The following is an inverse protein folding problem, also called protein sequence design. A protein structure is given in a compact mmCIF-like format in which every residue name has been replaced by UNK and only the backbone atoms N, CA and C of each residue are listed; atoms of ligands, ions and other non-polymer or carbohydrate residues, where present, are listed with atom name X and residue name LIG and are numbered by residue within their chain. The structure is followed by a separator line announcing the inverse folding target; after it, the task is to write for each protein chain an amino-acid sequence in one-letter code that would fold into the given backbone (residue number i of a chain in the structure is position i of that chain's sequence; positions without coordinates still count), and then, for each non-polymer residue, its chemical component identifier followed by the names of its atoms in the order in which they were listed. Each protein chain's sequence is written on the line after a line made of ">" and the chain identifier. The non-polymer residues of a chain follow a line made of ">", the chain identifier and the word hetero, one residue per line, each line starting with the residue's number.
data_IF_309598687769
#
_entry.id   IF_309598687769
#
_cell.length_a   1.000
_cell.length_b   1.000
_cell.length_c   1.000
_cell.angle_alpha   90.00
_cell.angle_beta   90.00
_cell.angle_gamma   90.00
#
_symmetry.space_group_name_H-M   'P 1'
#
loop_
_entity.id
_entity.type
_entity.pdbx_description
1 polymer ?
#
# COMPACT_ATOMS: atom_id res chain seq x y z
N UNK A 1 2.10 -4.45 -1.71
CA UNK A 1 2.67 -3.59 -0.45
C UNK A 1 2.04 -2.41 -0.36
N UNK A 2 1.84 -2.22 0.75
CA UNK A 2 0.64 -0.95 1.23
C UNK A 2 0.89 0.35 0.45
N UNK A 3 0.29 1.85 0.75
CA UNK A 3 0.44 2.71 0.32
C UNK A 3 0.02 3.53 1.76
N UNK A 4 0.77 4.63 1.64
CA UNK A 4 0.25 5.83 2.86
C UNK A 4 0.17 7.12 2.36
N UNK A 5 -0.58 8.17 2.84
CA UNK A 5 -0.66 9.42 2.90
C UNK A 5 -0.90 9.67 4.10
N UNK A 6 -0.13 11.32 4.38
CA UNK A 6 0.08 12.22 5.68
C UNK A 6 -0.29 13.42 4.85
N UNK A 7 -1.12 14.32 5.93
CA UNK A 7 -1.77 15.66 5.88
C UNK A 7 -1.31 16.19 7.02
N UNK A 8 -0.16 17.36 6.98
CA UNK A 8 -0.64 18.38 7.66
C UNK A 8 -1.16 19.90 7.12
N UNK A 9 -1.98 20.27 7.90
CA UNK A 9 -2.74 21.79 7.36
C UNK A 9 -2.35 22.88 8.54
N UNK A 10 -2.34 24.04 8.36
CA UNK A 10 -2.77 25.23 9.14
C UNK A 10 -4.13 25.36 9.52
N UNK A 11 -5.06 25.07 8.80
CA UNK A 11 -6.38 24.60 9.10
C UNK A 11 -6.72 23.65 8.44
N UNK A 12 -8.13 23.25 9.13
CA UNK A 12 -8.71 21.90 8.87
C UNK A 12 -8.99 21.77 7.02
N UNK A 13 -8.90 20.35 6.81
CA UNK A 13 -9.03 19.83 5.61
C UNK A 13 -10.32 18.79 5.92
N UNK A 14 -11.38 19.03 4.94
CA UNK A 14 -11.75 17.49 4.60
C UNK A 14 -11.34 16.44 4.17
N UNK A 15 -11.60 15.35 5.02
CA UNK A 15 -10.93 13.93 4.30
C UNK A 15 -11.40 13.54 3.13
N UNK A 16 -12.02 13.86 2.48
CA UNK A 16 -12.69 13.47 1.07
C UNK A 16 -11.55 13.65 0.24
N UNK A 17 -11.11 15.66 0.38
CA UNK A 17 -10.29 16.17 -0.23
C UNK A 17 -9.28 15.27 -0.76
N UNK A 18 -8.74 14.55 0.20
CA UNK A 18 -7.60 13.91 0.08
C UNK A 18 -7.62 12.16 0.02
N UNK A 19 -8.82 11.79 0.21
CA UNK A 19 -8.46 10.33 0.48
C UNK A 19 -9.83 9.57 -0.94
N UNK A 20 -10.59 10.64 -1.16
CA UNK A 20 -11.49 10.20 -2.35
C UNK A 20 -11.34 10.65 -3.56
N UNK A 21 -11.45 11.82 -3.44
CA UNK A 21 -11.50 13.18 -4.63
C UNK A 21 -10.55 13.80 -5.43
N UNK A 22 -9.19 12.94 -4.86
CA UNK A 22 -8.07 13.29 -5.94
C UNK A 22 -7.95 12.31 -7.20
N UNK A 23 -7.13 12.62 -8.25
CA UNK A 23 -7.27 12.20 -9.59
C UNK A 23 -6.50 10.62 -9.61
N UNK A 24 -5.76 10.28 -8.40
CA UNK A 24 -4.74 9.67 -7.65
C UNK A 24 -5.18 9.33 -6.45
N UNK A 25 -5.95 9.36 -6.22
CA UNK A 25 -6.33 9.19 -4.78
C UNK A 25 -5.67 7.81 -3.74
N UNK A 26 -5.42 7.82 -2.53
CA UNK A 26 -5.22 6.54 -1.94
C UNK A 26 -6.29 5.33 -2.27
N UNK A 27 -7.68 6.36 -1.93
CA UNK A 27 -8.94 4.85 -2.60
C UNK A 27 -8.61 4.59 -3.66
N UNK A 28 -8.14 5.52 -4.82
CA UNK A 28 -7.91 5.01 -6.42
C UNK A 28 -6.75 4.47 -6.08
N UNK A 29 -5.56 4.53 -5.17
CA UNK A 29 -4.22 3.48 -5.25
C UNK A 29 -4.78 2.46 -4.40
N UNK A 30 -5.94 2.02 -4.15
CA UNK A 30 -6.11 0.95 -3.31
C UNK A 30 -6.86 -0.61 -4.31
N UNK A 31 -6.92 0.08 -5.21
CA UNK A 31 -7.46 -1.19 -7.03
C UNK A 31 -6.70 -0.80 -8.22
N UNK A 32 -6.00 0.42 -8.18
CA UNK A 32 -5.17 1.00 -9.05
C UNK A 32 -3.96 1.58 -8.64
N UNK A 33 -2.84 1.01 -7.71
CA UNK A 33 -1.82 1.07 -7.62
C UNK A 33 -1.14 1.08 -8.91
N UNK A 34 -0.92 2.22 -10.12
CA UNK A 34 0.24 2.64 -10.91
C UNK A 34 1.67 2.56 -10.67
N UNK A 35 2.29 2.25 -9.69
CA UNK A 35 3.44 2.23 -9.19
C UNK A 35 3.74 0.33 -8.49
N UNK A 36 2.59 -0.60 -9.26
CA UNK A 36 3.10 -1.09 -8.66
C UNK A 36 3.57 -2.44 -9.75
N UNK A 37 4.61 -3.05 -10.03
CA UNK A 37 5.42 -3.88 -10.94
C UNK A 37 5.30 -5.19 -10.79
N UNK A 38 4.67 -5.93 -9.51
CA UNK A 38 4.38 -7.30 -9.54
C UNK A 38 2.71 -7.25 -9.98
N UNK A 39 2.99 -8.17 -10.88
CA UNK A 39 1.49 -8.88 -11.17
C UNK A 39 1.38 -9.89 -10.25
N UNK A 40 2.05 -10.51 -9.60
CA UNK A 40 1.99 -11.72 -9.47
C UNK A 40 0.49 -12.04 -8.46
N UNK A 41 0.98 -10.64 -7.28
CA UNK A 41 -0.01 -10.53 -6.14
C UNK A 41 -1.17 -9.03 -6.33
N UNK A 42 -2.31 -9.67 -6.86
CA UNK A 42 -3.21 -8.74 -7.80
C UNK A 42 -3.00 -7.19 -7.62
N UNK A 43 -3.44 -6.05 -8.51
CA UNK A 43 -2.89 -5.11 -8.31
C UNK A 43 -3.10 -4.05 -7.50
N UNK A 44 -4.09 -4.61 -6.62
CA UNK A 44 -5.03 -4.22 -5.35
C UNK A 44 -4.29 -4.28 -4.04
N UNK A 45 -4.64 -3.01 -3.24
CA UNK A 45 -4.29 -3.02 -1.89
C UNK A 45 -5.58 -3.03 -0.97
N UNK A 46 -6.00 -4.38 -1.61
CA UNK A 46 -7.43 -5.00 -0.47
C UNK A 46 -7.70 -5.37 0.37
N UNK A 47 -6.59 -5.43 1.24
CA UNK A 47 -6.46 -6.06 2.56
C UNK A 47 -6.70 -5.49 3.56
N UNK A 48 -7.14 -4.39 3.73
CA UNK A 48 -7.87 -3.22 4.46
C UNK A 48 -7.59 -2.01 3.92
N UNK A 49 -7.96 -0.93 5.21
CA UNK A 49 -7.35 0.65 4.88
C UNK A 49 -7.35 1.07 6.27
N UNK A 50 -6.86 1.87 6.84
CA UNK A 50 -6.77 2.88 8.09
C UNK A 50 -6.71 4.11 7.77
N UNK A 51 -7.47 5.24 8.57
CA UNK A 51 -7.67 6.83 8.37
C UNK A 51 -7.19 6.79 9.57
N UNK A 52 -6.15 7.56 10.58
CA UNK A 52 -6.23 8.27 11.71
C UNK A 52 -6.09 9.74 11.86
N UNK A 53 -6.81 10.00 12.37
CA UNK A 53 -6.82 12.21 12.58
C UNK A 53 -6.79 12.56 13.77
N UNK A 54 -6.18 13.82 13.86
CA UNK A 54 -6.54 14.81 15.68
C UNK A 54 -7.68 15.18 15.09
N UNK A 55 -8.17 15.64 16.69
CA UNK A 55 -9.83 15.72 16.65
C UNK A 55 -9.60 17.29 17.70
N UNK A 56 -10.38 18.40 18.15
CA UNK A 56 -10.61 18.91 18.88
C UNK A 56 -9.90 18.54 20.23
N UNK A 57 -9.10 19.69 20.29
CA UNK A 57 -8.25 18.93 21.81
C UNK A 57 -9.09 18.90 23.14
N UNK A 58 -10.03 18.80 23.08
CA UNK A 58 -11.13 18.90 24.24
C UNK A 58 -11.35 17.31 24.42
N UNK A 59 -11.38 16.57 23.20
CA UNK A 59 -11.96 14.97 22.88
C UNK A 59 -10.31 14.25 23.37
N UNK A 60 -9.72 15.10 24.33
CA UNK A 60 -8.25 14.36 24.42
C UNK A 60 -7.17 14.65 23.22
N UNK A 61 -6.16 13.96 23.65
CA UNK A 61 -5.02 14.39 22.85
C UNK A 61 -4.70 12.75 21.60
N UNK A 62 -5.42 11.93 21.96
CA UNK A 62 -4.87 10.57 21.07
C UNK A 62 -5.88 10.90 19.74
N UNK A 63 -5.58 10.39 18.82
CA UNK A 63 -5.93 10.61 17.78
C UNK A 63 -6.98 9.82 17.40
N UNK A 64 -8.43 9.97 16.34
CA UNK A 64 -9.16 9.22 16.44
C UNK A 64 -8.72 7.72 14.71
N UNK A 65 -9.36 6.58 15.09
CA UNK A 65 -8.83 6.12 14.26
C UNK A 65 -9.93 5.46 14.12
N UNK A 66 -10.00 4.56 12.35
CA UNK A 66 -10.69 4.23 11.44
C UNK A 66 -10.16 2.87 10.41
N UNK A 67 -10.05 2.02 11.16
CA UNK A 67 -9.56 0.70 10.16
C UNK A 67 -10.75 -0.05 9.92
N UNK A 68 -10.54 -0.93 8.58
CA UNK A 68 -11.18 -2.24 8.53
C UNK A 68 -10.59 -2.61 7.87
N UNK A 69 -10.82 -4.04 7.62
CA UNK A 69 -10.37 -5.10 6.84
C UNK A 69 -10.89 -5.21 5.17
N UNK A 70 -12.12 -4.44 5.04
CA UNK A 70 -12.87 -4.55 4.03
C UNK A 70 -11.95 -3.84 2.85
N UNK A 71 -11.76 -3.70 1.79
CA UNK A 71 -11.04 -3.08 0.62
C UNK A 71 -12.08 -1.45 0.51
N UNK A 72 -10.87 -0.41 0.79
CA UNK A 72 -11.10 0.82 0.15
C UNK A 72 -12.62 1.22 -0.60
N UNK A 73 -12.33 1.04 -1.40
CA UNK A 73 -12.94 1.09 -2.62
C UNK A 73 -14.61 0.47 -2.14
N UNK A 74 -15.00 -0.50 -1.31
CA UNK A 74 -16.15 -0.97 -1.02
C UNK A 74 -16.32 -0.63 0.08
N UNK A 75 -15.80 0.40 1.07
CA UNK A 75 -16.48 0.71 1.83
C UNK A 75 -17.61 2.33 2.50
N UNK A 76 -18.76 1.74 2.06
CA UNK A 76 -19.66 2.99 2.07
C UNK A 76 -19.57 3.65 3.33
N UNK A 77 -19.07 3.31 4.53
CA UNK A 77 -18.70 4.06 5.80
C UNK A 77 -17.50 4.78 5.34
N UNK A 78 -16.79 4.17 4.98
CA UNK A 78 -15.16 5.44 4.58
C UNK A 78 -15.83 6.81 3.82
N UNK A 79 -16.91 6.26 2.75
CA UNK A 79 -17.41 7.86 2.06
C UNK A 79 -18.62 8.40 2.84
N UNK A 80 -19.00 8.41 4.13
CA UNK A 80 -19.67 8.97 4.71
C UNK A 80 -19.37 9.74 5.70
N UNK A 81 -18.03 8.86 6.28
CA UNK A 81 -17.25 9.54 7.19
C UNK A 81 -16.38 10.57 6.79
N UNK A 82 -15.45 10.55 5.45
CA UNK A 82 -14.81 11.71 4.67
C UNK A 82 -15.23 12.63 4.19
N UNK A 83 -16.69 12.34 3.91
CA UNK A 83 -17.45 14.09 3.61
C UNK A 83 -17.91 14.86 4.65
N UNK A 84 -17.51 14.51 5.72
CA UNK A 84 -17.98 14.81 7.25
C UNK A 84 -17.13 14.81 8.23
N UNK A 85 -15.69 14.94 7.94
CA UNK A 85 -14.74 14.36 8.72
C UNK A 85 -13.83 15.35 7.94
N UNK A 86 -12.99 16.55 9.30
CA UNK A 86 -11.98 17.36 9.06
C UNK A 86 -10.96 17.14 9.88
N UNK A 87 -9.50 17.10 10.01
CA UNK A 87 -8.29 17.38 10.31
C UNK A 87 -7.53 18.41 10.01
N UNK A 88 -6.83 18.82 10.71
CA UNK A 88 -5.76 19.54 10.11
C UNK A 88 -4.36 18.20 10.49
N UNK A 89 -4.22 17.07 10.53
CA UNK A 89 -3.66 16.23 10.99
C UNK A 89 -3.81 14.62 10.53
N UNK A 90 -3.52 14.31 9.32
CA UNK A 90 -4.25 13.18 8.49
C UNK A 90 -3.26 12.34 8.33
N UNK A 91 -3.23 10.85 9.13
CA UNK A 91 -3.06 9.75 8.08
C UNK A 91 -3.85 8.80 7.49
N UNK A 92 -3.56 8.08 6.43
CA UNK A 92 -3.91 7.48 6.00
C UNK A 92 -2.90 6.24 5.01
N UNK A 93 -3.69 5.17 5.20
CA UNK A 93 -3.05 3.98 4.60
C UNK A 93 -4.32 2.40 3.91
N UNK A 94 -3.11 2.11 2.77
CA UNK A 94 -4.00 1.39 2.40
C UNK A 94 -3.36 -0.15 2.15
N UNK A 95 -3.87 -1.39 2.66
CA UNK A 95 -2.98 -2.66 3.68
C UNK A 95 -2.79 -3.51 2.19
N UNK A 96 -1.53 -4.20 1.83
CA UNK A 96 -1.52 -4.78 0.92
C UNK A 96 -0.59 -6.00 1.63
N UNK A 97 -1.47 -7.42 2.28
CA UNK A 97 -0.74 -8.08 3.31
C UNK A 97 0.82 -8.84 2.46
N UNK A 98 1.98 -8.38 3.71
CA UNK A 98 3.17 -8.91 3.51
C UNK A 98 2.92 -10.33 4.93
N UNK A 99 2.81 -9.42 5.58
CA UNK A 99 2.72 -10.47 7.52
C UNK A 99 1.45 -10.06 8.05
N UNK A 100 1.05 -10.74 8.68
CA UNK A 100 0.13 -11.10 9.73
C UNK A 100 -1.33 -11.52 9.23
N UNK A 101 -2.41 -11.70 9.63
CA UNK A 101 -3.46 -12.31 9.38
C UNK A 101 -4.25 -11.11 8.36
N UNK A 102 -5.66 -11.23 7.91
CA UNK A 102 -6.67 -10.26 7.95
C UNK A 102 -7.20 -10.12 8.81
N UNK A 103 -6.67 -9.25 9.95
CA UNK A 103 -7.38 -8.27 11.09
C UNK A 103 -7.13 -6.77 11.00
N UNK A 104 -8.03 -6.06 11.85
CA UNK A 104 -8.30 -4.79 11.96
C UNK A 104 -7.18 -4.31 12.64
N UNK A 105 -6.57 -5.11 13.69
CA UNK A 105 -5.42 -4.62 14.52
C UNK A 105 -4.25 -4.76 13.63
N UNK A 106 -4.05 -5.96 12.06
CA UNK A 106 -3.13 -5.46 11.69
C UNK A 106 -3.11 -4.24 10.18
N UNK A 107 -3.97 -3.24 10.65
CA UNK A 107 -4.29 -2.50 9.79
C UNK A 107 -3.52 -1.19 10.24
N UNK A 108 -2.52 -0.58 9.50
CA UNK A 108 -2.11 1.07 9.86
C UNK A 108 -3.48 2.24 10.07
N UNK A 109 -3.44 3.13 10.65
CA UNK A 109 -2.54 3.31 11.35
C UNK A 109 -2.42 2.07 13.05
N UNK A 110 -1.38 2.53 13.72
CA UNK A 110 -0.89 1.93 15.12
C UNK A 110 -1.23 3.49 16.11
N UNK A 111 -1.66 3.25 17.32
CA UNK A 111 -1.34 4.76 17.82
C UNK A 111 -1.26 3.80 19.39
N UNK A 112 -0.64 4.91 20.03
CA UNK A 112 0.09 4.58 21.69
C UNK A 112 -0.17 5.98 21.95
N UNK A 113 -1.33 6.57 23.41
CA UNK A 113 -1.28 8.25 24.04
C UNK A 113 -1.52 8.86 22.58
N UNK A 114 -0.56 9.72 22.73
CA UNK A 114 -0.42 10.94 21.54
C UNK A 114 0.08 10.86 20.12
N UNK A 115 0.89 9.50 20.01
CA UNK A 115 1.61 9.12 19.20
C UNK A 115 1.11 7.82 18.03
N UNK A 116 0.78 8.60 16.88
CA UNK A 116 0.56 7.93 15.86
C UNK A 116 1.55 6.94 14.48
N UNK A 117 1.59 6.00 13.98
CA UNK A 117 1.93 5.26 13.64
C UNK A 117 2.12 4.56 12.23
N UNK A 118 2.90 5.06 11.08
CA UNK A 118 2.42 3.88 9.61
C UNK A 118 3.43 3.30 9.10
N UNK A 119 3.60 2.08 8.40
CA UNK A 119 4.78 1.42 7.65
C UNK A 119 4.47 1.61 6.78
N UNK A 120 5.18 1.16 5.53
CA UNK A 120 5.06 1.14 4.03
C UNK A 120 6.83 0.26 4.03
N UNK A 121 6.34 -1.34 4.01
CA UNK A 121 7.50 -1.59 3.93
C UNK A 121 7.89 -3.11 4.66
N UNK A 122 9.14 -3.41 4.62
CA UNK A 122 8.92 -4.85 5.77
C UNK A 122 10.06 -4.84 6.52
N UNK A 123 10.11 -5.68 7.39
CA UNK A 123 11.47 -5.84 7.88
C UNK A 123 12.65 -7.10 7.87
N UNK A 124 13.79 -7.11 7.24
CA UNK A 124 14.38 -7.87 6.87
C UNK A 124 14.36 -9.25 7.97
N UNK A 125 14.90 -10.20 7.34
CA UNK A 125 14.51 -11.44 8.13
C UNK A 125 13.78 -11.67 8.98
N UNK A 126 12.55 -11.04 9.25
CA UNK A 126 11.80 -11.28 9.98
C UNK A 126 11.40 -12.40 10.97
N UNK A 127 11.17 -13.90 10.31
CA UNK A 127 11.55 -14.56 11.49
C UNK A 127 12.12 -14.81 12.47
N UNK A 128 13.10 -14.49 12.14
CA UNK A 128 14.73 -14.10 12.95
C UNK A 128 14.84 -13.44 13.92
N UNK A 129 14.39 -12.95 13.82
CA UNK A 129 14.67 -11.48 14.19
C UNK A 129 13.56 -11.20 15.55
N UNK A 130 12.65 -11.55 15.35
CA UNK A 130 10.96 -11.37 15.94
C UNK A 130 11.58 -11.72 17.49
N UNK A 131 12.00 -13.20 17.76
CA UNK A 131 11.88 -13.48 19.03
C UNK A 131 13.01 -12.22 20.00
N UNK A 132 14.42 -11.82 19.27
CA UNK A 132 14.94 -11.41 20.16
C UNK A 132 14.28 -9.90 20.55
N UNK A 133 13.87 -9.37 18.93
CA UNK A 133 13.35 -8.04 19.06
C UNK A 133 12.06 -8.03 20.38
N UNK A 134 11.48 -8.95 20.68
CA UNK A 134 10.63 -8.84 21.56
C UNK A 134 10.98 -9.52 23.13
N UNK A 135 12.50 -10.21 23.53
CA UNK A 135 13.39 -9.99 24.13
C UNK A 135 13.89 -8.74 25.28
N UNK A 136 14.08 -7.82 24.19
CA UNK A 136 14.16 -6.21 24.21
C UNK A 136 13.85 -5.85 24.90
N UNK A 137 12.24 -5.69 24.13
CA UNK A 137 11.04 -4.79 24.76
C UNK A 137 10.77 -4.71 26.28
N UNK A 138 10.67 -3.66 26.72
CA UNK A 138 10.54 -4.05 28.31
C UNK A 138 9.16 -4.11 28.33
N UNK A 139 8.35 -5.01 29.77
CA UNK A 139 6.99 -5.98 29.19
C UNK A 139 5.85 -5.35 28.77
N UNK A 140 5.63 -3.43 28.97
CA UNK A 140 5.08 -2.91 28.85
C UNK A 140 4.61 -2.42 27.07
N UNK A 141 5.66 -2.80 26.65
CA UNK A 141 5.51 -2.24 25.43
C UNK A 141 5.27 -3.90 24.83
N UNK A 142 6.07 -5.04 24.80
CA UNK A 142 5.79 -6.30 24.80
C UNK A 142 4.42 -7.01 24.33
N UNK A 143 3.73 -6.24 25.92
CA UNK A 143 2.44 -6.69 25.90
C UNK A 143 0.97 -5.81 25.48
N UNK A 144 1.85 -4.80 25.04
CA UNK A 144 1.00 -3.90 23.97
C UNK A 144 0.82 -4.11 23.04
N UNK A 145 1.62 -5.14 22.52
CA UNK A 145 1.26 -5.81 20.54
C UNK A 145 0.28 -6.48 20.59
N UNK A 146 -0.64 -6.13 19.58
CA UNK A 146 -1.69 -6.76 19.46
C UNK A 146 -2.12 -7.28 18.55
N UNK A 147 -1.42 -6.93 17.28
CA UNK A 147 -1.19 -7.41 15.84
C UNK A 147 -0.28 -8.32 15.61
N UNK A 148 0.17 -8.97 14.32
CA UNK A 148 1.11 -9.74 14.18
C UNK A 148 1.91 -9.46 13.51
N UNK A 149 1.91 -7.92 13.16
CA UNK A 149 2.54 -7.54 11.85
C UNK A 149 4.42 -7.06 12.25
N UNK A 150 5.40 -7.27 11.57
CA UNK A 150 6.68 -6.46 11.57
C UNK A 150 6.49 -5.09 11.78
N UNK A 151 5.10 -4.02 11.66
CA UNK A 151 5.11 -2.84 11.50
C UNK A 151 4.73 -2.52 12.94
N UNK A 152 3.84 -3.04 13.49
CA UNK A 152 3.53 -3.12 14.98
C UNK A 152 4.39 -3.07 16.24
N UNK A 153 5.59 -4.31 15.75
CA UNK A 153 6.59 -4.38 16.43
C UNK A 153 7.63 -3.68 16.76
N UNK A 154 7.71 -3.14 15.54
CA UNK A 154 8.79 -1.45 14.91
C UNK A 154 8.00 -0.48 16.01
N UNK A 155 7.23 -0.72 16.16
CA UNK A 155 6.32 0.71 16.74
C UNK A 155 6.42 0.55 18.17
N UNK A 156 6.18 -0.73 18.54
CA UNK A 156 6.45 -1.16 19.95
C UNK A 156 7.86 -0.98 20.36
N UNK A 157 9.10 -1.32 19.73
CA UNK A 157 10.21 -1.21 19.61
C UNK A 157 10.70 0.41 19.76
N UNK A 158 9.99 1.17 18.59
CA UNK A 158 10.13 2.63 18.86
C UNK A 158 9.98 3.24 20.06
N UNK A 159 8.45 2.90 20.70
CA UNK A 159 8.06 3.35 22.04
C UNK A 159 9.07 2.82 22.94
N UNK A 160 9.44 1.60 22.95
CA UNK A 160 10.55 1.35 23.87
C UNK A 160 12.01 1.89 23.97
N UNK A 161 12.26 2.53 22.54
CA UNK A 161 13.45 3.36 22.23
C UNK A 161 13.17 4.99 22.66
N UNK A 162 12.51 5.45 23.10
CA UNK A 162 11.56 6.43 23.23
C UNK A 162 11.46 6.62 25.28
N UNK A 163 11.52 5.66 25.54
CA UNK A 163 11.46 5.69 26.93
C UNK A 163 12.89 5.02 27.52
N UNK A 164 13.55 4.24 27.11
CA UNK A 164 15.34 4.62 26.87
C UNK A 164 15.69 5.58 26.84
N UNK A 165 15.36 6.83 26.17
CA UNK A 165 15.74 7.93 26.02
C UNK A 165 15.30 8.65 26.43
N UNK A 166 14.54 8.82 27.91
CA UNK A 166 14.08 9.45 29.15
C UNK A 166 12.81 9.90 28.96
N UNK A 167 12.26 9.88 28.22
CA UNK A 167 11.13 9.91 27.78
C UNK A 167 9.57 9.26 27.60
N UNK A 168 8.54 9.89 28.49
CA UNK A 168 7.48 8.87 28.87
C UNK A 168 6.25 8.61 27.22
N UNK A 169 6.58 7.88 26.83
CA UNK A 169 5.76 7.97 25.50
C UNK A 169 4.01 8.03 25.82
N UNK A 170 3.89 6.76 26.89
CA UNK A 170 2.26 7.48 27.61
C UNK A 170 2.40 9.03 27.71
N UNK A 171 3.15 9.69 28.00
CA UNK A 171 2.68 11.27 28.11
C UNK A 171 1.94 11.73 26.91
N UNK A 172 1.66 13.08 26.81
CA UNK A 172 0.91 13.84 26.60
C UNK A 172 1.43 15.49 26.67
N UNK A 173 2.64 15.44 25.81
CA UNK A 173 3.51 16.60 26.55
C UNK A 173 2.14 18.02 25.71
N UNK A 174 1.76 19.08 26.11
CA UNK A 174 1.13 20.07 25.09
C UNK A 174 1.93 20.54 23.91
N UNK A 175 2.82 20.61 23.37
CA UNK A 175 3.49 21.10 22.28
C UNK A 175 4.40 19.95 21.79
N UNK A 176 3.90 18.47 21.96
CA UNK A 176 4.26 16.96 21.75
C UNK A 176 5.97 17.20 21.99
N UNK A 177 6.34 15.61 21.78
CA UNK A 177 7.84 15.23 22.12
C UNK A 177 8.76 16.49 21.58
N UNK A 178 8.44 17.06 20.47
CA UNK A 178 9.49 17.74 20.03
C UNK A 178 10.07 17.31 18.67
N UNK A 179 10.68 17.95 17.63
CA UNK A 179 10.90 17.27 16.21
C UNK A 179 12.08 16.41 16.73
N UNK A 180 12.90 17.22 17.25
CA UNK A 180 14.85 16.72 17.86
C UNK A 180 14.15 15.15 18.36
N UNK A 181 13.82 15.43 19.49
CA UNK A 181 13.59 13.94 20.14
C UNK A 181 12.66 12.57 19.64
N UNK A 182 11.68 12.73 18.46
CA UNK A 182 10.92 12.04 17.71
C UNK A 182 12.34 11.33 16.70
N UNK A 183 12.92 12.33 16.16
CA UNK A 183 14.12 12.13 15.25
C UNK A 183 15.27 10.82 15.18
N UNK A 184 15.55 11.33 16.74
CA UNK A 184 16.45 10.49 17.02
C UNK A 184 16.30 9.47 17.48
N UNK A 185 14.81 9.46 18.31
CA UNK A 185 14.12 8.25 18.58
C UNK A 185 14.01 7.36 17.01
N UNK A 186 13.67 7.86 16.15
CA UNK A 186 13.29 7.23 14.76
C UNK A 186 14.81 6.35 14.43
N UNK A 187 15.59 7.28 14.22
CA UNK A 187 16.80 7.15 13.93
C UNK A 187 17.84 5.91 14.54
N UNK A 188 17.78 5.72 16.39
CA UNK A 188 17.95 4.67 17.15
C UNK A 188 17.24 3.04 16.82
N UNK A 189 15.86 3.55 16.48
CA UNK A 189 14.80 2.66 16.10
C UNK A 189 15.78 1.78 14.62
N UNK A 190 15.66 2.22 13.58
CA UNK A 190 15.80 1.94 12.67
C UNK A 190 17.39 1.63 13.18
N UNK A 191 18.36 1.93 13.61
CA UNK A 191 20.07 1.26 14.01
C UNK A 191 19.48 -0.26 14.95
N UNK A 192 18.94 -0.02 15.77
CA UNK A 192 18.29 -1.45 16.41
C UNK A 192 17.87 -2.41 15.66
N UNK A 193 17.22 -1.90 14.82
CA UNK A 193 16.70 -2.92 14.16
C UNK A 193 17.58 -3.40 12.91
N UNK A 194 18.69 -2.73 12.05
CA UNK A 194 19.57 -3.11 11.48
C UNK A 194 20.75 -4.21 12.50
N UNK A 195 21.29 -3.67 13.73
CA UNK A 195 21.43 -4.47 14.70
C UNK A 195 21.32 -5.89 15.24
N UNK A 196 20.21 -6.00 14.55
CA UNK A 196 19.13 -7.18 15.65
C UNK A 196 19.32 -8.02 14.17
N UNK A 197 19.07 -7.70 12.60
CA UNK A 197 19.17 -8.89 10.87
C UNK A 197 20.77 -8.78 11.24
N UNK A 198 21.85 -8.00 11.13
CA UNK A 198 23.22 -8.11 11.25
C UNK A 198 23.55 -9.46 12.38
N UNK A 199 22.93 -9.46 13.52
CA UNK A 199 23.27 -10.77 14.16
C UNK A 199 22.71 -12.31 13.97
N UNK A 200 21.74 -11.93 12.52
CA UNK A 200 21.51 -13.39 11.92
C UNK A 200 22.72 -14.20 11.64
N UNK A 201 23.06 -15.23 11.95
CA UNK A 201 23.93 -16.02 11.23
C UNK A 201 24.37 -16.59 10.30
N UNK A 202 25.43 -15.77 9.26
CA UNK A 202 25.53 -16.00 7.95
C UNK A 202 25.25 -17.65 7.56
N UNK A 203 25.26 -18.45 8.05
CA UNK A 203 24.93 -20.20 7.74
C UNK A 203 23.66 -20.02 7.65
N UNK A 204 22.49 -19.48 8.52
CA UNK A 204 21.47 -19.52 8.20
C UNK A 204 20.95 -18.83 7.00
N UNK A 205 21.93 -17.24 6.94
CA UNK A 205 21.38 -16.57 5.70
C UNK A 205 21.40 -17.61 4.47
N UNK A 206 22.79 -18.03 4.40
CA UNK A 206 23.06 -18.65 3.12
C UNK A 206 21.89 -20.03 2.99
N UNK A 207 22.12 -21.00 4.45
CA UNK A 207 21.23 -22.57 3.94
C UNK A 207 19.61 -22.29 3.75
N UNK A 208 18.87 -20.52 3.97
CA UNK A 208 17.68 -20.95 4.06
C UNK A 208 17.39 -19.72 2.96
N UNK A 209 18.18 -18.86 2.20
CA UNK A 209 17.97 -17.53 1.70
C UNK A 209 17.41 -16.83 2.00
N UNK A 210 17.30 -16.40 3.17
CA UNK A 210 16.99 -15.36 3.83
C UNK A 210 17.13 -13.56 3.62
N UNK A 211 16.29 -12.92 2.80
CA UNK A 211 16.40 -11.62 2.65
C UNK A 211 16.36 -10.95 3.82
N UNK A 212 17.67 -10.11 4.10
CA UNK A 212 17.81 -9.58 5.41
C UNK A 212 17.20 -7.95 4.76
N UNK A 213 17.68 -7.90 4.09
CA UNK A 213 17.21 -6.28 3.50
C UNK A 213 16.14 -5.37 3.93
N UNK A 214 15.98 -4.25 4.41
CA UNK A 214 14.60 -4.04 4.79
C UNK A 214 14.29 -2.86 4.46
N UNK A 215 12.86 -2.66 4.03
CA UNK A 215 12.11 -1.51 3.56
C UNK A 215 11.48 -0.75 4.53
N UNK A 216 12.24 0.40 4.69
CA UNK A 216 11.31 1.16 6.78
C UNK A 216 10.99 2.85 5.80
N UNK A 217 9.81 3.03 5.04
CA UNK A 217 9.16 3.80 4.95
C UNK A 217 7.91 4.10 6.18
N UNK A 218 8.67 4.49 7.04
CA UNK A 218 8.20 4.62 8.61
C UNK A 218 7.20 5.91 8.33
N UNK A 219 6.20 6.65 9.13
CA UNK A 219 5.45 7.84 9.27
C UNK A 219 5.08 7.52 10.49
N UNK A 220 5.47 8.68 11.59
CA UNK A 220 4.96 9.06 13.02
C UNK A 220 4.94 10.33 12.96
N UNK A 221 3.80 10.27 14.35
CA UNK A 221 3.49 11.89 14.80
C UNK A 221 3.03 11.71 15.93
N UNK A 222 3.13 13.07 16.69
CA UNK A 222 2.79 13.24 17.95
C UNK A 222 1.40 14.19 18.43
N UNK A 223 0.91 14.38 17.05
CA UNK A 223 -0.22 15.43 16.81
C UNK A 223 0.51 16.96 16.37
N UNK A 224 1.24 17.21 16.89
CA UNK A 224 2.39 18.46 16.31
C UNK A 224 3.90 18.23 15.24
N UNK A 225 4.60 17.09 15.67
CA UNK A 225 5.36 16.77 14.49
C UNK A 225 5.41 15.46 13.98
N UNK A 226 5.94 15.43 12.49
CA UNK A 226 5.94 14.41 11.82
C UNK A 226 7.31 14.00 11.31
N UNK A 227 7.28 12.72 11.64
CA UNK A 227 8.90 11.94 10.80
C UNK A 227 8.39 11.28 10.08
N UNK A 228 8.86 11.18 9.17
CA UNK A 228 8.82 10.05 7.88
C UNK A 228 10.03 9.85 7.29
N UNK A 229 9.93 8.66 7.07
CA UNK A 229 11.37 8.11 6.47
C UNK A 229 11.42 7.45 5.31
N UNK A 230 12.48 7.30 4.47
CA UNK A 230 12.77 6.48 3.01
C UNK A 230 14.30 6.55 2.93
N UNK A 231 13.92 4.33 3.33
CA UNK A 231 14.98 4.06 3.86
C UNK A 231 15.11 2.39 3.05
N UNK A 232 16.23 2.34 3.02
CA UNK A 232 16.34 0.50 2.95
C UNK A 232 17.81 0.19 3.26
N UNK A 233 17.67 -0.67 4.06
CA UNK A 233 19.41 -1.00 4.54
C UNK A 233 19.88 -2.00 3.28
N UNK A 234 20.13 -1.61 2.44
CA UNK A 234 21.00 -1.79 1.46
C UNK A 234 21.82 -0.63 0.90
N UNK A 235 23.09 -0.63 0.58
CA UNK A 235 24.15 0.47 -0.21
C UNK A 235 23.76 0.28 -2.14
N UNK A 236 23.07 -0.63 -2.10
CA UNK A 236 23.27 -0.90 -3.77
C UNK A 236 21.82 -0.69 -4.28
N UNK A 237 20.58 -0.63 -3.33
CA UNK A 237 19.20 -1.02 -3.37
C UNK A 237 18.37 0.57 -3.36
N UNK A 238 17.63 0.88 -4.25
CA UNK A 238 16.35 1.77 -3.54
C UNK A 238 15.61 1.26 -3.16
N UNK A 239 15.20 3.14 -1.98
CA UNK A 239 14.09 2.90 -1.33
C UNK A 239 12.54 2.84 -2.04
N UNK A 240 11.74 2.14 -1.35
CA UNK A 240 10.38 2.29 -1.62
C UNK A 240 10.18 4.16 -1.79
N UNK A 241 8.86 4.19 -3.05
CA UNK A 241 8.61 5.67 -3.11
C UNK A 241 8.06 6.03 -1.92
N UNK A 242 8.49 7.47 -1.94
CA UNK A 242 8.26 8.89 -1.18
C UNK A 242 8.19 9.95 -1.93
N UNK A 243 6.84 10.88 -1.82
CA UNK A 243 6.82 12.50 -2.23
C UNK A 243 6.42 12.54 -1.35
N UNK A 244 7.09 14.28 -1.34
CA UNK A 244 6.24 15.24 -0.28
C UNK A 244 6.20 16.46 -1.61
N UNK A 245 4.81 17.14 -1.11
CA UNK A 245 4.44 18.07 -1.58
C UNK A 245 4.08 19.41 -0.50
N UNK A 246 3.95 20.24 -0.46
CA UNK A 246 4.02 21.86 0.37
C UNK A 246 3.92 23.13 -0.27
N UNK A 247 2.86 23.53 0.09
CA UNK A 247 2.44 25.04 -0.17
C UNK A 247 1.66 25.78 0.59
N UNK A 248 0.86 26.69 0.01
CA UNK A 248 -0.22 27.55 0.48
C UNK A 248 -1.70 27.05 0.52
N UNK A 249 -2.23 25.85 -0.42
CA UNK A 249 -3.43 25.51 -0.37
C UNK A 249 -3.44 24.62 -1.38
N UNK A 250 -4.49 23.70 -0.84
CA UNK A 250 -4.59 22.46 -1.40
C UNK A 250 -6.46 22.55 -1.76
N UNK A 251 -6.67 22.80 -2.99
CA UNK A 251 -7.73 23.23 -3.74
C UNK A 251 -8.27 21.96 -4.62
N UNK A 252 -9.10 22.08 -4.95
CA UNK A 252 -9.87 21.62 -6.64
C UNK A 252 -10.01 22.69 -8.17
N UNK A 253 -9.16 22.57 -8.96
CA UNK A 253 -9.71 23.57 -9.82
C UNK A 253 -9.88 22.74 -10.79
N UNK A 254 -11.52 22.65 -10.43
CA UNK A 254 -12.11 22.10 -12.34
C UNK A 254 -11.14 22.77 -13.28
N UNK A 255 -11.11 21.99 -14.28
CA UNK A 255 -10.67 22.71 -15.80
C UNK A 255 -12.13 22.22 -16.88
N UNK A 256 -11.81 22.05 -17.66
CA UNK A 256 -13.06 22.14 -18.95
C UNK A 256 -12.94 20.37 -19.33
N UNK A 257 -11.98 19.55 -18.88
CA UNK A 257 -12.19 18.56 -18.90
C UNK A 257 -11.92 17.34 -17.92
N UNK A 258 -11.74 17.86 -16.67
CA UNK A 258 -11.32 17.20 -15.54
C UNK A 258 -12.00 17.80 -14.64
N UNK A 259 -13.18 17.30 -14.12
CA UNK A 259 -14.21 18.06 -12.90
C UNK A 259 -13.63 17.72 -11.11
N UNK A 260 -12.22 17.02 -11.14
CA UNK A 260 -11.54 17.02 -10.07
C UNK A 260 -10.10 16.98 -10.07
N UNK A 261 -9.93 17.87 -10.66
CA UNK A 261 -8.13 18.19 -11.15
C UNK A 261 -7.77 19.45 -9.52
N UNK A 262 -7.68 18.31 -8.30
CA UNK A 262 -6.85 19.13 -7.33
C UNK A 262 -5.19 19.20 -7.27
N UNK A 263 -4.55 20.80 -6.64
CA UNK A 263 -3.10 20.58 -7.28
C UNK A 263 -2.79 21.69 -5.78
N UNK A 264 -1.29 21.43 -5.84
CA UNK A 264 -0.79 21.96 -4.68
C UNK A 264 -0.64 23.38 -4.98
N UNK A 265 -1.17 24.88 -4.79
CA UNK A 265 -1.09 26.14 -4.75
C UNK A 265 0.07 26.50 -3.96
N UNK A 266 0.99 27.56 -4.62
CA UNK A 266 1.93 28.41 -3.97
C UNK A 266 1.63 29.78 -4.07
N UNK A 267 1.02 30.46 -3.75
CA UNK A 267 0.74 32.02 -3.97
C UNK A 267 1.96 32.77 -3.09
N UNK A 268 1.96 31.91 -1.93
CA UNK A 268 2.71 33.06 -0.79
C UNK A 268 3.84 32.57 -1.02
N UNK A 269 5.09 33.11 0.04
CA UNK A 269 6.27 32.48 0.43
C UNK A 269 6.00 31.16 1.47
N UNK A 270 5.09 31.44 2.33
CA UNK A 270 4.88 30.30 3.77
C UNK A 270 4.05 29.05 2.60
N UNK A 271 4.32 27.97 3.24
CA UNK A 271 3.75 27.03 3.24
C UNK A 271 2.80 26.52 4.81
N UNK A 272 1.49 26.65 4.12
CA UNK A 272 0.45 26.24 5.19
C UNK A 272 -0.14 24.75 4.61
N UNK A 273 0.18 23.84 3.41
CA UNK A 273 -0.21 22.48 3.73
C UNK A 273 1.05 21.80 3.24
N UNK A 274 1.36 20.78 4.15
CA UNK A 274 2.29 19.58 3.68
C UNK A 274 2.07 18.48 2.98
N UNK A 275 1.78 17.40 2.35
CA UNK A 275 1.56 16.36 2.34
C UNK A 275 2.04 15.27 2.12
N UNK A 276 2.67 14.59 2.68
CA UNK A 276 3.41 13.15 1.97
C UNK A 276 2.74 11.65 1.92
N UNK A 277 3.49 11.35 0.68
CA UNK A 277 2.17 10.55 0.38
C UNK A 277 3.69 9.17 -0.45
N UNK A 278 3.03 8.27 -0.28
CA UNK A 278 3.90 6.50 -1.37
C UNK A 278 3.72 7.33 -3.08
N UNK A 279 2.81 7.58 -3.43
CA UNK A 279 2.95 7.95 -4.92
C UNK A 279 2.03 9.52 -4.51
N UNK A 280 2.02 10.41 -5.84
CA UNK A 280 1.59 11.62 -5.74
C UNK A 280 0.21 11.22 -5.98
N UNK A 281 -0.72 12.28 -5.42
CA UNK A 281 -2.32 12.33 -5.51
C UNK A 281 -2.75 12.66 -7.22
N UNK A 282 -1.97 13.53 -7.66
CA UNK A 282 -2.36 14.47 -8.83
C UNK A 282 -1.21 14.02 -9.38
N UNK A 283 -1.08 14.46 -11.27
CA UNK A 283 -0.33 13.96 -12.50
C UNK A 283 0.45 15.32 -12.74
N UNK A 284 0.01 16.32 -11.74
CA UNK A 284 1.35 17.49 -12.08
C UNK A 284 2.35 17.09 -11.29
N UNK A 285 3.46 16.58 -11.88
CA UNK A 285 4.76 16.75 -11.09
C UNK A 285 5.88 17.72 -10.88
N UNK A 286 5.52 18.51 -11.42
CA UNK A 286 6.07 19.80 -10.71
C UNK A 286 5.29 20.54 -9.26
N UNK A 287 4.60 19.42 -9.03
CA UNK A 287 3.92 19.68 -7.63
C UNK A 287 4.26 18.85 -6.82
N UNK A 288 5.55 18.14 -7.13
CA UNK A 288 5.65 16.97 -5.71
C UNK A 288 7.03 16.17 -5.62
N UNK A 289 7.87 16.73 -4.92
CA UNK A 289 8.85 16.79 -4.64
C UNK A 289 9.66 15.33 -3.89
N UNK A 290 10.65 14.02 -4.61
CA UNK A 290 10.79 13.24 -4.67
C UNK A 290 12.09 13.19 -3.33
N UNK A 291 11.25 12.56 -2.18
CA UNK A 291 12.47 11.89 -1.09
C UNK A 291 13.87 11.33 -1.20
N UNK A 292 14.84 11.67 -1.04
CA UNK A 292 16.07 10.81 -1.44
C UNK A 292 16.06 9.86 -0.52
N UNK A 293 16.53 8.64 -1.43
CA UNK A 293 17.27 7.58 -0.32
C UNK A 293 17.86 7.63 0.80
N UNK A 294 17.76 6.84 1.51
CA UNK A 294 17.97 6.90 3.29
C UNK A 294 18.09 8.10 3.76
N UNK A 295 16.80 9.16 3.65
CA UNK A 295 16.46 10.19 4.66
C UNK A 295 15.38 10.20 5.19
N UNK A 296 15.58 10.95 6.25
CA UNK A 296 14.55 11.44 7.28
C UNK A 296 13.84 12.79 6.66
N UNK A 297 12.72 12.53 6.61
CA UNK A 297 12.22 13.87 6.33
C UNK A 297 10.84 14.44 7.67
N UNK A 298 11.47 15.79 8.56
CA UNK A 298 10.93 16.03 9.70
C UNK A 298 9.98 17.72 8.89
N UNK A 299 8.70 17.64 9.79
CA UNK A 299 7.71 18.32 9.87
C UNK A 299 7.54 18.78 11.15
N UNK A 300 7.42 19.92 11.10
CA UNK A 300 7.02 20.63 12.29
C UNK A 300 6.34 21.84 11.94
N UNK A 301 5.22 21.98 12.93
CA UNK A 301 4.56 23.19 12.06
C UNK A 301 4.18 22.87 10.52
N UNK A 302 4.38 23.72 9.75
CA UNK A 302 4.69 23.81 8.35
C UNK A 302 5.80 23.98 7.38
N UNK A 303 7.13 23.80 8.18
CA UNK A 303 8.40 23.47 8.14
C UNK A 303 8.88 22.27 7.86
N UNK A 304 9.58 21.95 6.44
CA UNK A 304 9.44 21.05 6.15
C UNK A 304 11.12 20.96 5.54
N UNK A 305 11.62 19.43 6.69
CA UNK A 305 13.14 19.35 6.52
C UNK A 305 13.17 18.11 6.18
N UNK A 306 14.46 17.71 5.25
CA UNK A 306 14.54 17.03 4.71
C UNK A 306 16.54 16.34 5.14
N UNK A 307 17.14 15.22 5.77
CA UNK A 307 18.45 14.95 6.36
C UNK A 307 18.34 13.95 5.93
N UNK A 308 19.85 13.38 5.46
CA UNK A 308 20.48 12.24 5.09
C UNK A 308 20.49 11.60 6.20
N UNK A 309 20.03 10.23 6.61
CA UNK A 309 20.11 8.94 7.41
C UNK A 309 21.73 8.83 6.86
N UNK A 310 22.92 8.74 7.87
CA UNK A 310 23.86 8.93 7.66
C UNK A 310 24.47 7.33 8.79
N UNK A 311 24.99 6.27 7.89
CA UNK A 311 24.61 5.11 8.26
C UNK A 311 25.58 3.77 7.26
N UNK A 312 26.04 2.84 7.76
CA UNK A 312 26.21 1.95 6.93
C UNK A 312 26.36 1.52 4.97
N UNK A 313 24.76 2.10 4.82
CA UNK A 313 24.08 1.98 3.89
C UNK A 313 24.18 3.13 3.30
N UNK A 314 24.51 4.65 3.69
CA UNK A 314 24.36 5.56 2.87
C UNK A 314 25.92 5.95 1.92
N UNK A 315 25.90 7.04 0.84
CA UNK A 315 26.62 6.79 -0.01
C UNK A 315 26.85 8.08 0.05
N UNK A 316 27.88 8.84 0.02
CA UNK A 316 28.59 10.34 -0.48
C UNK A 316 28.82 10.42 -1.81
N UNK A 317 29.16 9.41 -2.71
CA UNK A 317 28.97 9.79 -4.06
C UNK A 317 27.99 10.36 -4.67
N UNK A 318 28.03 11.71 -5.54
CA UNK A 318 27.05 11.65 -6.32
C UNK A 318 27.25 11.21 -7.55
N UNK A 319 28.29 10.35 -7.74
CA UNK A 319 27.59 9.43 -8.71
C UNK A 319 27.37 7.83 -8.37
N UNK A 320 26.83 8.07 -7.59
CA UNK A 320 26.20 6.55 -6.99
C UNK A 320 24.79 6.09 -7.41
N UNK A 321 24.38 4.99 -7.80
CA UNK A 321 23.58 4.46 -8.16
C UNK A 321 23.05 3.35 -7.75
N UNK A 322 21.94 3.37 -7.63
CA UNK A 322 20.92 2.20 -6.84
C UNK A 322 19.96 1.26 -7.76
N UNK A 323 19.63 -0.09 -7.18
CA UNK A 323 19.22 -0.54 -8.65
C UNK A 323 17.48 -0.68 -7.71
N UNK A 324 16.62 -0.47 -8.53
CA UNK A 324 15.09 -0.59 -8.36
C UNK A 324 14.57 -1.92 -8.68
N UNK A 325 15.36 -2.96 -8.83
CA UNK A 325 15.12 -4.51 -8.62
C UNK A 325 14.29 -4.94 -7.32
N UNK A 326 14.97 -4.60 -6.13
CA UNK A 326 14.69 -4.96 -4.74
C UNK A 326 13.58 -4.34 -4.45
N UNK A 327 13.40 -3.28 -4.91
CA UNK A 327 11.89 -2.60 -4.53
C UNK A 327 10.61 -3.71 -5.28
N UNK A 328 11.20 -3.52 -6.69
CA UNK A 328 10.28 -4.17 -7.70
C UNK A 328 9.91 -5.59 -7.45
N UNK A 329 10.90 -6.17 -7.05
CA UNK A 329 10.41 -7.59 -6.22
C UNK A 329 9.59 -7.81 -5.33
N UNK A 330 9.48 -6.49 -4.43
CA UNK A 330 8.60 -6.75 -3.42
C UNK A 330 7.43 -6.02 -4.17
N UNK A 331 7.22 -5.68 -4.91
CA UNK A 331 5.51 -4.96 -5.43
C UNK A 331 5.74 -3.53 -4.81
N UNK A 332 6.53 -3.27 -4.68
CA UNK A 332 6.99 -1.35 -4.38
C UNK A 332 7.31 -0.87 -5.81
N UNK A 333 7.54 0.79 -5.68
CA UNK A 333 8.77 1.43 -6.92
C UNK A 333 9.40 1.95 -5.90
N UNK A 334 10.72 2.50 -6.95
CA UNK A 334 11.52 3.41 -6.38
C UNK A 334 11.24 4.82 -6.95
N UNK A 335 11.67 6.18 -6.84
CA UNK A 335 11.14 7.10 -7.45
C UNK A 335 11.90 7.61 -8.29
N UNK A 336 13.04 6.93 -8.95
CA UNK A 336 13.99 6.95 -9.78
C UNK A 336 13.80 6.44 -10.90
N UNK A 337 14.18 6.87 -12.06
CA UNK A 337 13.60 6.49 -13.98
C UNK A 337 14.80 4.99 -13.83
N UNK A 338 14.56 3.84 -14.13
CA UNK A 338 15.64 3.07 -15.04
C UNK A 338 16.46 4.13 -16.04
N UNK A 339 17.60 4.45 -15.75
CA UNK A 339 18.13 5.03 -17.30
C UNK A 339 18.06 3.71 -17.77
N UNK A 340 17.15 3.33 -18.82
CA UNK A 340 17.17 2.64 -19.99
C UNK A 340 18.92 2.64 -21.02
N UNK A 341 19.83 1.70 -20.13
CA UNK A 341 20.72 1.72 -21.56
C UNK A 341 20.96 1.29 -22.11
N UNK A 342 20.77 2.30 -23.22
CA UNK A 342 20.79 1.75 -25.27
C UNK A 342 21.45 1.01 -25.67
N UNK A 343 22.02 0.07 -24.57
CA UNK A 343 22.34 -1.29 -25.01
C UNK A 343 21.14 -2.51 -25.42
N UNK A 344 19.65 -2.49 -24.77
CA UNK A 344 18.81 -3.46 -24.79
C UNK A 344 17.58 -2.66 -25.61
N UNK A 345 18.06 -2.30 -26.33
CA UNK A 345 16.78 -1.62 -27.39
C UNK A 345 17.47 -2.16 -29.00
N UNK A 346 19.16 -2.43 -29.13
CA UNK A 346 19.56 -2.54 -30.05
C UNK A 346 19.23 -4.22 -30.49
N UNK A 347 19.60 -5.10 -29.20
CA UNK A 347 18.91 -6.25 -28.91
C UNK A 347 17.83 -6.97 -29.50
N UNK A 348 16.72 -6.09 -28.85
CA UNK A 348 15.34 -6.57 -28.62
C UNK A 348 15.11 -5.99 -30.74
N UNK A 349 15.53 -5.09 -31.32
CA UNK A 349 15.75 -4.96 -32.54
C UNK A 349 16.15 -5.84 -33.46
N UNK A 350 17.72 -6.09 -33.16
CA UNK A 350 18.42 -7.48 -33.70
C UNK A 350 17.62 -8.72 -33.73
N UNK A 351 16.60 -9.09 -32.54
CA UNK A 351 16.20 -10.16 -32.27
C UNK A 351 14.83 -9.89 -32.88
N UNK A 352 14.09 -9.53 -33.11
CA UNK A 352 12.99 -9.34 -33.71
C UNK A 352 13.25 -9.04 -35.07
N UNK A 353 13.72 -8.80 -35.57
CA UNK A 353 14.26 -8.64 -37.27
C UNK A 353 14.58 -9.90 -37.95
N UNK A 354 15.66 -10.71 -36.67
CA UNK A 354 16.50 -12.04 -37.23
C UNK A 354 14.95 -12.68 -37.27
N UNK A 355 13.91 -13.00 -36.02
CA UNK A 355 12.95 -13.71 -36.03
C UNK A 355 12.14 -13.25 -37.36
N UNK A 356 12.01 -12.54 -37.72
CA UNK A 356 11.15 -11.90 -39.34
C UNK A 356 11.75 -12.15 -40.50
N UNK A 357 12.92 -12.43 -40.24
CA UNK A 357 13.34 -12.72 -41.68
C UNK A 357 13.46 -14.14 -41.61
N UNK A 358 13.62 -15.15 -40.22
CA UNK A 358 13.35 -16.44 -40.35
C UNK A 358 12.00 -16.90 -40.96
N UNK A 359 11.05 -16.09 -40.17
CA UNK A 359 9.71 -16.58 -40.83
C UNK A 359 9.37 -16.03 -42.48
N UNK A 360 9.65 -15.48 -42.52
CA UNK A 360 9.72 -14.78 -44.05
C UNK A 360 10.28 -15.59 -45.29
N UNK A 361 11.46 -16.27 -44.86
CA UNK A 361 12.57 -17.26 -45.01
C UNK A 361 11.63 -18.86 -45.14
N UNK A 362 11.32 -19.27 -43.97
CA UNK A 362 10.24 -20.29 -44.24
C UNK A 362 8.89 -20.17 -44.44
N UNK A 363 8.72 -19.29 -45.18
CA UNK A 363 7.33 -18.47 -46.49
C UNK A 363 7.56 -19.21 -47.63
N UNK A 364 8.89 -18.62 -47.56
CA UNK A 364 9.04 -18.92 -49.36
C UNK A 364 9.73 -20.26 -49.56
N UNK A 365 9.99 -20.98 -49.05
CA UNK A 365 10.21 -22.47 -49.50
C UNK A 365 9.48 -23.34 -49.11
N UNK A 366 8.00 -23.61 -49.90
CA UNK A 366 7.46 -24.65 -49.73
C UNK A 366 7.24 -25.39 -51.49
N UNK A 367 7.64 -26.46 -51.45
CA UNK A 367 7.05 -27.42 -51.92
C UNK A 367 8.62 -28.60 -52.08
N UNK A 368 8.36 -29.74 -51.34
CA UNK A 368 9.02 -31.15 -52.14
C UNK A 368 8.19 -32.11 -51.05
N UNK A 369 7.87 -33.24 -51.67
CA UNK A 369 7.46 -34.18 -51.07
C UNK A 369 7.82 -35.32 -50.27
N UNK A 370 7.49 -36.40 -49.78
CA UNK A 370 8.04 -38.06 -49.88
C UNK A 370 8.14 -38.02 -47.78
N UNK A 371 7.81 -39.18 -47.64
CA UNK A 371 7.18 -40.42 -47.12
C UNK A 371 6.86 -40.75 -45.96
N UNK A 372 6.00 -42.25 -45.91
CA UNK A 372 6.06 -42.28 -44.71
C UNK A 372 7.13 -43.30 -43.89
N UNK A 373 7.59 -43.56 -42.69
CA UNK A 373 7.97 -44.87 -42.11
C UNK A 373 7.84 -44.59 -40.38
N UNK A 374 8.44 -45.78 -39.44
CA UNK A 374 7.10 -46.95 -38.67
C UNK A 374 6.76 -46.66 -37.64
N UNK A 375 6.14 -47.30 -37.04
CA UNK A 375 5.80 -47.36 -35.58
C UNK A 375 6.48 -48.23 -35.43
N UNK A 376 6.91 -47.96 -33.60
CA UNK A 376 7.40 -48.87 -32.75
C UNK A 376 6.90 -48.87 -31.18
N UNK A 377 6.39 -49.82 -30.48
CA UNK A 377 5.40 -50.08 -29.27
C UNK A 377 5.79 -49.43 -28.05
N UNK A 378 5.11 -49.13 -27.16
CA UNK A 378 5.73 -48.69 -25.77
C UNK A 378 5.46 -50.18 -24.99
N UNK A 379 6.14 -50.40 -24.71
CA UNK A 379 6.79 -51.44 -23.29
C UNK A 379 6.44 -50.62 -22.02
N UNK A 380 5.52 -51.44 -21.08
CA UNK A 380 5.32 -50.67 -19.80
C UNK A 380 6.02 -52.58 -18.52
N UNK A 381 6.61 -51.23 -17.45
CA UNK A 381 6.61 -52.79 -16.73
C UNK A 381 5.51 -53.15 -15.44
N UNK A 382 5.67 -54.02 -14.95
CA UNK A 382 4.61 -54.35 -14.10
C UNK A 382 4.90 -54.20 -12.55
N UNK A 383 3.88 -54.43 -11.92
CA UNK A 383 3.84 -54.81 -10.53
C UNK A 383 4.42 -55.67 -9.83
N UNK A 384 5.16 -55.32 -8.40
CA UNK A 384 5.06 -56.77 -7.57
C UNK A 384 4.83 -55.84 -5.76
N UNK A 385 4.03 -56.94 -5.55
CA UNK A 385 3.92 -56.17 -3.95
C UNK A 385 4.69 -56.95 -3.01
N UNK A 386 4.29 -56.43 -1.57
CA UNK A 386 4.90 -57.54 -0.42
C UNK A 386 4.51 -56.51 0.90
N UNK A 387 3.50 -57.23 1.43
CA UNK A 387 2.99 -56.65 2.78
C UNK A 387 3.84 -57.00 3.89
N UNK A 388 3.76 -56.63 4.67
CA UNK A 388 3.64 -57.08 6.27
C UNK A 388 3.18 -55.94 7.21
N UNK A 389 1.78 -56.75 8.32
CA UNK A 389 1.22 -56.13 9.37
C UNK A 389 1.78 -55.74 10.52
N UNK A 390 1.70 -54.75 11.21
CA UNK A 390 1.74 -55.11 12.54
C UNK A 390 0.72 -53.99 13.70
N UNK A 391 -0.09 -54.41 14.08
CA UNK A 391 -1.00 -54.12 15.12
C UNK A 391 -1.07 -53.01 15.75
N UNK A 392 -2.24 -52.04 15.95
CA UNK A 392 -2.62 -51.41 17.41
C UNK A 392 -2.53 -51.75 18.47
N UNK A 393 -2.27 -50.95 19.37
CA UNK A 393 -2.30 -50.78 21.10
C UNK A 393 -2.70 -49.55 21.54
N UNK A 394 -4.31 -49.95 22.11
CA UNK A 394 -5.20 -48.85 22.67
C UNK A 394 -4.54 -48.95 24.15
N UNK A 395 -4.56 -47.23 24.74
CA UNK A 395 -4.04 -46.94 26.01
C UNK A 395 -5.43 -46.68 26.05
N UNK A 396 -5.93 -47.03 27.60
CA UNK A 396 -7.51 -46.61 28.14
C UNK A 396 -7.09 -45.26 28.59
N UNK A 397 -8.66 -44.09 28.56
CA UNK A 397 -8.79 -43.54 29.28
C UNK A 397 -10.28 -43.63 29.86
N UNK A 398 -9.90 -43.87 31.39
CA UNK A 398 -11.06 -44.04 32.04
C UNK A 398 -12.20 -43.01 32.28
N UNK A 399 -13.15 -43.09 32.10
CA UNK A 399 -14.37 -42.49 32.52
C UNK A 399 -14.78 -42.53 33.85
N UNK A 400 -15.01 -41.53 34.45
CA UNK A 400 -16.26 -40.85 35.65
C UNK A 400 -17.34 -40.15 35.30
N UNK A 401 -18.50 -40.56 35.02
CA UNK A 401 -19.53 -39.89 35.46
C UNK A 401 -20.24 -39.51 36.39
N UNK A 402 -20.36 -38.52 36.57
CA UNK A 402 -21.50 -38.40 37.75
C UNK A 402 -22.67 -37.16 36.66
N UNK A 403 -24.54 -37.21 37.08
CA UNK A 403 -24.78 -36.57 36.39
C UNK A 403 -25.09 -35.08 36.41
N UNK A 404 -26.09 -34.41 36.09
CA UNK A 404 -27.30 -33.82 36.20
C UNK A 404 -27.77 -32.92 34.54
N UNK A 405 -28.68 -33.16 34.44
CA UNK A 405 -29.50 -32.02 33.20
C UNK A 405 -30.61 -31.27 33.96
N UNK A 406 -31.50 -30.58 33.49
CA UNK A 406 -31.62 -29.32 32.22
C UNK A 406 -32.41 -28.33 32.43
N UNK A 407 -31.70 -27.42 31.69
CA UNK A 407 -32.70 -26.46 29.86
C UNK A 407 -32.22 -25.78 30.07
N UNK A 408 -32.48 -25.09 28.46
CA UNK A 408 -31.89 -23.64 27.90
C UNK A 408 -33.67 -23.28 27.42
N UNK A 409 -33.55 -22.03 27.60
CA UNK A 409 -34.74 -21.09 26.94
C UNK A 409 -34.35 -21.17 24.93
N UNK A 410 -35.72 -21.77 24.37
CA UNK A 410 -35.85 -21.39 23.05
C UNK A 410 -36.01 -20.59 22.42
N UNK A 411 -35.36 -19.85 21.47
CA UNK A 411 -35.98 -18.86 20.07
C UNK A 411 -36.74 -19.25 19.12
N UNK A 412 -37.50 -18.81 18.73
CA UNK A 412 -38.22 -19.31 17.88
C UNK A 412 -37.99 -18.24 16.44
N UNK A 413 -38.41 -19.45 15.75
CA UNK A 413 -38.21 -18.58 14.47
C UNK A 413 -39.10 -17.92 13.36
N UNK A 414 -38.50 -16.87 12.66
CA UNK A 414 -38.81 -16.41 11.72
C UNK A 414 -38.10 -16.11 10.37
N UNK A 415 -37.89 -17.21 9.37
CA UNK A 415 -37.66 -17.20 8.14
C UNK A 415 -39.00 -16.50 7.38
N UNK A 416 -38.83 -15.27 6.63
CA UNK A 416 -39.47 -14.78 5.40
C UNK A 416 -38.74 -14.91 4.26
N UNK A 417 -38.89 -15.67 3.07
CA UNK A 417 -38.09 -15.68 1.91
C UNK A 417 -39.24 -14.93 0.80
N UNK A 418 -38.53 -14.07 0.23
CA UNK A 418 -39.16 -12.90 -0.58
C UNK A 418 -38.50 -13.32 -2.77
N UNK A 419 -39.23 -14.45 -2.53
CA UNK A 419 -38.94 -14.51 -4.37
C UNK A 419 -39.55 -13.20 -5.18
N UNK A 420 -39.04 -13.46 -6.39
CA UNK A 420 -39.29 -12.70 -7.40
C UNK A 420 -40.11 -12.48 -7.80
N UNK A 421 -41.17 -11.51 -9.18
CA UNK A 421 -42.43 -12.02 -10.41
C UNK A 421 -42.26 -10.71 -11.03
N UNK A 422 -41.86 -11.05 -12.18
CA UNK A 422 -42.27 -9.97 -13.29
C UNK A 422 -43.90 -9.68 -13.72
N UNK A 423 -44.15 -8.73 -14.25
CA UNK A 423 -44.39 -8.68 -15.48
C UNK A 423 -46.07 -8.14 -16.00
N UNK A 424 -45.88 -7.51 -16.67
CA UNK A 424 -48.02 -7.34 -17.36
C UNK A 424 -48.48 -6.32 -16.87
N UNK A 425 -49.24 -5.35 -17.38
CA UNK A 425 -49.03 -4.47 -18.29
C UNK A 425 -50.76 -3.44 -18.56
N UNK A 426 -50.64 -2.10 -19.08
CA UNK A 426 -51.79 -1.62 -19.57
C UNK A 426 -53.16 -1.14 -18.71
N UNK A 427 -53.56 0.34 -19.14
CA UNK A 427 -53.46 1.16 -20.06
C UNK A 427 -54.79 2.21 -19.72
N UNK A 428 -54.93 3.18 -20.71
CA UNK A 428 -55.67 4.57 -20.57
C UNK A 428 -55.67 5.93 -19.79
N UNK A 429 -55.69 7.14 -20.72
CA UNK A 429 -55.99 7.48 -22.15
C UNK A 429 -55.92 9.13 -22.04
N UNK A 430 -55.47 9.28 -23.14
CA UNK A 430 -55.46 10.85 -23.40
C UNK A 430 -56.87 11.74 -23.64
N UNK A 431 -57.17 12.84 -23.87
CA UNK A 431 -56.41 14.15 -24.78
C UNK A 431 -56.47 15.04 -24.17
N UNK A 432 -55.48 15.72 -24.89
CA UNK A 432 -55.75 17.52 -25.74
C UNK A 432 -54.57 18.09 -26.65
N UNK A 433 -55.47 18.21 -28.21
CA UNK A 433 -54.91 18.45 -29.53
C UNK A 433 -54.49 20.43 -28.73
N UNK A 434 -53.45 20.66 -29.45
CA UNK A 434 -53.65 20.79 -31.17
C UNK A 434 -52.36 21.97 -31.18
N UNK A 435 -51.91 21.91 -32.83
CA UNK A 435 -50.91 22.49 -33.74
C UNK A 435 -49.73 22.85 -34.11
N UNK A 436 -49.49 23.17 -35.33
CA UNK A 436 -49.01 22.19 -36.34
C UNK A 436 -48.32 23.59 -37.30
N UNK A 437 -46.70 23.43 -37.09
CA UNK A 437 -45.83 23.32 -38.65
C UNK A 437 -44.52 22.93 -38.69
N UNK A 438 -44.41 22.12 -39.71
CA UNK A 438 -43.35 21.40 -40.28
C UNK A 438 -42.01 22.28 -40.32
N UNK A 439 -40.60 21.17 -40.12
CA UNK A 439 -40.05 21.04 -40.96
C UNK A 439 -38.88 19.86 -40.93
N UNK A 440 -38.47 19.89 -41.88
CA UNK A 440 -37.71 18.14 -42.21
C UNK A 440 -36.80 17.64 -41.54
N UNK A 441 -35.82 16.48 -41.12
CA UNK A 441 -35.19 16.02 -40.33
C UNK A 441 -33.93 16.49 -40.05
N UNK A 442 -33.58 16.70 -39.28
CA UNK A 442 -31.95 16.35 -39.85
C UNK A 442 -31.30 14.58 -39.20
N UNK A 443 -30.36 14.33 -40.22
CA UNK A 443 -29.72 13.05 -39.62
C UNK A 443 -29.14 13.23 -38.09
N UNK A 444 -29.15 11.58 -37.51
CA UNK A 444 -28.43 11.69 -36.41
C UNK A 444 -26.65 11.80 -36.03
N UNK A 445 -26.38 13.65 -35.26
CA UNK A 445 -25.24 13.51 -35.28
C UNK A 445 -24.87 12.63 -33.63
N UNK A 446 -23.61 11.89 -34.25
CA UNK A 446 -22.99 11.39 -33.14
C UNK A 446 -23.33 11.65 -31.76
N UNK A 447 -23.36 10.82 -30.88
CA UNK A 447 -23.34 10.47 -29.50
C UNK A 447 -22.00 11.09 -28.67
N UNK A 448 -22.24 11.56 -27.94
CA UNK A 448 -21.38 12.20 -27.51
C UNK A 448 -20.21 11.15 -27.23
N UNK A 449 -18.50 11.94 -27.78
CA UNK A 449 -17.74 10.65 -27.22
C UNK A 449 -17.80 10.63 -25.91
N UNK A 450 -17.68 9.45 -25.73
CA UNK A 450 -17.28 8.35 -23.98
C UNK A 450 -16.13 9.00 -23.77
N UNK A 451 -15.92 10.02 -22.58
CA UNK A 451 -15.08 10.38 -21.87
C UNK A 451 -13.74 9.52 -21.25
N UNK A 452 -12.73 9.74 -22.31
CA UNK A 452 -10.92 8.99 -21.53
C UNK A 452 -11.10 8.87 -20.74
N UNK A 453 -11.60 8.94 -20.17
CA UNK A 453 -11.60 8.84 -18.44
C UNK A 453 -10.55 7.51 -17.90
N UNK A 454 -9.21 7.49 -17.66
CA UNK A 454 -8.72 6.40 -16.84
C UNK A 454 -7.86 6.02 -18.11
N UNK A 455 -7.54 7.03 -19.73
CA UNK A 455 -6.16 6.81 -20.87
C UNK A 455 -4.98 6.59 -20.19
N UNK A 456 -4.23 5.17 -20.13
CA UNK A 456 -3.17 4.92 -19.40
C UNK A 456 -1.76 5.65 -20.08
N UNK A 457 -2.49 6.28 -21.64
CA UNK A 457 -1.34 7.12 -22.15
C UNK A 457 -1.06 8.17 -21.91
N UNK A 458 -1.88 9.01 -22.03
CA UNK A 458 -1.69 10.17 -21.14
C UNK A 458 -1.16 10.65 -19.56
N UNK A 459 -1.19 9.51 -18.97
CA UNK A 459 -0.45 9.30 -17.57
C UNK A 459 1.06 8.86 -17.72
N UNK A 460 1.14 7.83 -18.83
CA UNK A 460 2.71 7.52 -19.29
C UNK A 460 3.56 8.59 -19.98
N UNK A 461 2.34 9.74 -20.34
CA UNK A 461 3.37 11.14 -20.48
C UNK A 461 3.86 11.76 -19.40
N UNK A 462 2.95 11.75 -18.08
CA UNK A 462 3.53 12.63 -17.14
C UNK A 462 4.63 11.90 -15.98
N UNK A 463 4.17 10.93 -15.88
CA UNK A 463 4.78 9.82 -14.87
C UNK A 463 5.57 8.40 -16.02
N UNK A 464 6.16 8.57 -16.62
CA UNK A 464 7.07 7.05 -17.54
C UNK A 464 6.61 6.05 -16.77
N UNK A 465 7.22 6.09 -15.43
CA UNK A 465 7.55 5.22 -14.52
C UNK A 465 6.30 4.73 -13.84
N UNK A 466 4.80 4.94 -14.29
CA UNK A 466 3.90 4.86 -13.95
C UNK A 466 2.89 3.92 -14.76
N UNK A 467 3.67 3.77 -16.12
CA UNK A 467 3.06 2.86 -17.19
C UNK A 467 3.97 1.45 -17.21
N UNK A 468 3.38 0.54 -17.45
CA UNK A 468 3.85 -1.22 -17.65
C UNK A 468 3.99 -1.25 -18.78
N UNK A 469 5.01 -1.96 -19.23
CA UNK A 469 5.27 -1.93 -20.39
C UNK A 469 4.59 -3.46 -20.61
#
# INVERSE_FOLDING_TARGET
>A
MCRFLVYKGSDEILLSKLILEPTHSILKQSFDSRLRLDTRRGQNNADGFGIGFYTNPKLGAAPCLFTSTTPAWNSPNLNRLASKTASRLIFAHVRATTEGSLSEDNCHPFYHGSLMWMHNGGLGGWKYIKRRLGERLADRWYLGVVGGTDSEWAFALFLDTLERMGYDPSAQPEKGFGPTVLRRAMLKTIELINELIDDIPESIIQAEKVDTRSLLNFALTDGHSIICTRYVSSATDEAASLYYSSGSQWENRPSHEDECNFQMERRDKGADVVLVASEPLTFERENWVNVPTNSILTIHGQTVMVHPIMDQFSNHSPYHTRSAAYVQMKGLSANEKLAMTPALEDAARVSASAIAAEALQRRLQGSAAQAPLPYQPRVRPTVETSLELRSVTQSKVQQQQRHSSPNPPSQGNIKKKRRSLNALERSQGDPHRDQDSGSEPPTPSEEPPRNNFGDPNKIAQYFPELTLS
#
